data_IF_456505310051
#
_entry.id   IF_456505310051
#
_cell.length_a   1.000
_cell.length_b   1.000
_cell.length_c   1.000
_cell.angle_alpha   90.00
_cell.angle_beta   90.00
_cell.angle_gamma   90.00
#
_symmetry.space_group_name_H-M   'P 1'
#
loop_
_entity.id
_entity.type
_entity.pdbx_description
1 polymer ?
#
# COMPACT_ATOMS: atom_id res chain seq x y z
N UNK A 1 7.80 29.40 10.20
CA UNK A 1 7.46 27.91 10.23
C UNK A 1 6.35 27.88 9.17
N UNK A 2 6.48 28.03 7.96
CA UNK A 2 5.16 27.56 6.69
C UNK A 2 5.72 26.07 5.77
N UNK A 3 7.19 26.32 5.69
CA UNK A 3 7.54 24.88 4.64
C UNK A 3 7.34 23.78 5.14
N UNK A 4 6.74 23.00 6.68
CA UNK A 4 6.78 21.92 6.68
C UNK A 4 5.00 21.28 6.38
N UNK A 5 4.19 22.61 5.53
CA UNK A 5 3.00 22.28 5.96
C UNK A 5 2.40 21.87 4.55
N UNK A 6 3.56 22.27 3.46
CA UNK A 6 3.10 22.20 2.09
C UNK A 6 3.20 20.86 1.05
N UNK A 7 4.37 20.29 2.08
CA UNK A 7 4.93 18.77 1.61
C UNK A 7 3.85 17.57 1.79
N UNK A 8 3.38 17.50 2.95
CA UNK A 8 2.45 16.60 2.65
C UNK A 8 0.88 16.93 1.94
N UNK A 9 0.24 18.11 1.63
CA UNK A 9 -0.52 18.19 1.20
C UNK A 9 -0.03 18.10 -0.45
N UNK A 10 1.33 18.38 -0.97
CA UNK A 10 1.56 17.99 -2.13
C UNK A 10 1.51 16.39 -2.37
N UNK A 11 1.59 15.52 -1.25
CA UNK A 11 1.87 14.01 -1.44
C UNK A 11 0.46 13.77 -1.69
N UNK A 12 -0.39 14.08 -0.51
CA UNK A 12 -2.14 14.05 -1.03
C UNK A 12 -2.33 14.22 -2.26
N UNK A 13 -1.59 15.29 -3.01
CA UNK A 13 -2.23 16.00 -3.91
C UNK A 13 -1.27 14.92 -5.18
N UNK A 14 -0.19 14.29 -5.45
CA UNK A 14 0.51 13.33 -6.08
C UNK A 14 -0.27 11.64 -5.81
N UNK A 15 -0.38 11.44 -4.63
CA UNK A 15 -1.64 10.19 -4.79
C UNK A 15 -2.50 10.27 -5.69
N UNK A 16 -3.53 11.54 -5.65
CA UNK A 16 -4.36 11.39 -6.41
C UNK A 16 -4.33 11.99 -7.91
N UNK A 17 -3.17 12.63 -8.12
CA UNK A 17 -2.78 13.48 -9.54
C UNK A 17 -1.81 12.25 -10.41
N UNK A 18 -1.14 11.50 -9.79
CA UNK A 18 -0.03 10.22 -10.54
C UNK A 18 -1.02 8.68 -10.92
N UNK A 19 -1.62 8.69 -11.61
CA UNK A 19 -2.01 7.48 -11.61
C UNK A 19 -1.17 5.93 -11.05
N UNK A 20 -0.27 6.13 -11.32
CA UNK A 20 0.67 5.28 -10.44
C UNK A 20 0.54 4.77 -8.93
N UNK A 21 0.23 6.09 -8.23
CA UNK A 21 -0.12 6.07 -6.86
C UNK A 21 -1.19 6.12 -6.64
N UNK A 22 -2.01 6.69 -7.42
CA UNK A 22 -4.13 6.43 -7.42
C UNK A 22 -4.50 4.96 -7.71
N UNK A 23 -3.92 4.24 -8.73
CA UNK A 23 -3.90 2.74 -8.89
C UNK A 23 -3.28 2.06 -8.31
N UNK A 24 -2.32 2.33 -7.46
CA UNK A 24 -2.14 1.30 -6.01
C UNK A 24 -2.53 1.14 -4.71
N UNK A 25 -2.94 2.76 -4.64
CA UNK A 25 -3.86 3.14 -3.29
C UNK A 25 -5.37 2.34 -3.96
N UNK A 26 -6.19 2.22 -4.69
CA UNK A 26 -6.95 1.58 -5.01
C UNK A 26 -7.25 0.44 -5.30
N UNK A 27 -6.07 -0.63 -5.76
CA UNK A 27 -6.11 -1.66 -5.69
C UNK A 27 -5.51 -1.95 -3.84
N UNK A 28 -4.94 -1.75 -3.38
CA UNK A 28 -4.89 -1.73 -2.02
C UNK A 28 -6.33 -0.82 -1.40
N UNK A 29 -7.17 -0.71 -1.24
CA UNK A 29 -8.31 -0.72 -0.29
C UNK A 29 -9.03 -1.37 -1.48
N UNK A 30 -9.29 -1.97 -2.17
CA UNK A 30 -10.14 -2.96 -2.77
C UNK A 30 -10.51 -3.92 -2.23
N UNK A 31 -8.93 -4.26 -1.31
CA UNK A 31 -9.04 -5.70 -0.30
C UNK A 31 -10.22 -5.29 0.49
N UNK A 32 -10.38 -4.66 1.21
CA UNK A 32 -11.16 -4.13 2.28
C UNK A 32 -12.93 -4.77 1.98
N UNK A 33 -12.81 -4.05 0.56
CA UNK A 33 -14.38 -4.71 -0.33
C UNK A 33 -14.09 -6.37 -0.21
N UNK A 34 -13.45 -6.53 -1.13
CA UNK A 34 -13.55 -8.09 -1.13
C UNK A 34 -13.00 -9.25 0.43
N UNK A 35 -13.22 -8.50 1.11
CA UNK A 35 -12.86 -9.25 2.33
C UNK A 35 -14.15 -9.30 3.27
N UNK A 36 -15.19 -7.55 3.28
CA UNK A 36 -15.88 -7.88 3.53
C UNK A 36 -16.98 -8.16 2.78
N UNK A 37 -17.01 -8.48 1.47
CA UNK A 37 -17.50 -9.31 0.66
C UNK A 37 -18.15 -10.79 0.86
N UNK A 38 -16.37 -11.05 1.21
CA UNK A 38 -16.50 -12.70 1.03
C UNK A 38 -16.97 -12.94 2.58
N UNK A 39 -16.88 -12.14 3.72
CA UNK A 39 -17.17 -12.62 4.83
C UNK A 39 -18.09 -13.51 5.45
N UNK A 40 -18.90 -13.87 4.42
CA UNK A 40 -20.12 -14.58 4.47
C UNK A 40 -20.03 -15.99 4.38
N UNK A 41 -19.09 -16.01 3.37
CA UNK A 41 -18.66 -17.02 2.85
C UNK A 41 -17.58 -18.23 3.68
N UNK A 42 -16.48 -17.22 4.44
CA UNK A 42 -15.41 -17.75 4.91
C UNK A 42 -15.90 -17.96 6.60
N UNK A 43 -15.63 -19.41 6.74
CA UNK A 43 -15.62 -20.10 8.24
C UNK A 43 -15.01 -19.24 9.24
N UNK A 44 -15.81 -19.11 10.38
CA UNK A 44 -15.71 -17.89 11.45
C UNK A 44 -13.96 -18.10 12.17
N UNK A 45 -13.59 -19.64 11.86
CA UNK A 45 -12.03 -19.90 12.10
C UNK A 45 -11.35 -19.01 11.10
N UNK A 46 -11.41 -19.44 9.79
CA UNK A 46 -10.69 -18.25 9.39
C UNK A 46 -10.75 -16.70 9.21
N UNK A 47 -12.02 -16.37 9.52
CA UNK A 47 -12.29 -14.80 9.90
C UNK A 47 -11.36 -14.39 10.71
N UNK A 48 -11.46 -15.30 12.03
CA UNK A 48 -10.66 -14.77 13.57
C UNK A 48 -9.01 -14.58 12.91
N UNK A 49 -8.72 -15.58 12.06
CA UNK A 49 -7.10 -16.03 12.34
C UNK A 49 -6.75 -14.93 10.75
N UNK A 50 -7.34 -14.20 10.08
CA UNK A 50 -6.95 -13.29 8.83
C UNK A 50 -6.97 -11.92 9.24
N UNK A 51 -8.10 -11.66 10.68
CA UNK A 51 -8.17 -10.53 11.09
C UNK A 51 -6.62 -10.58 11.94
N UNK A 52 -6.35 -11.43 12.85
CA UNK A 52 -4.72 -11.38 13.72
C UNK A 52 -3.92 -10.82 12.88
N UNK A 53 -4.14 -11.28 11.41
CA UNK A 53 -3.03 -11.74 10.25
C UNK A 53 -3.30 -9.55 9.73
N UNK A 54 -4.37 -9.30 9.58
CA UNK A 54 -4.56 -7.94 9.32
C UNK A 54 -4.13 -7.32 10.34
N UNK A 55 -4.52 -7.13 11.50
CA UNK A 55 -4.26 -6.29 12.65
C UNK A 55 -2.37 -6.54 12.92
N UNK A 56 -1.53 -7.78 12.69
CA UNK A 56 -0.50 -7.66 12.72
C UNK A 56 0.49 -6.85 11.56
N UNK A 57 -0.20 -7.18 9.86
CA UNK A 57 0.25 -6.53 9.00
C UNK A 57 0.14 -5.09 9.01
N UNK A 58 -1.05 -4.44 9.64
CA UNK A 58 -1.33 -3.13 9.96
C UNK A 58 0.28 -2.83 10.88
N UNK A 59 0.31 -3.04 12.25
CA UNK A 59 1.13 -2.69 12.65
C UNK A 59 2.49 -2.98 12.76
N UNK A 60 3.03 -4.06 11.67
CA UNK A 60 4.15 -4.36 11.48
C UNK A 60 4.64 -3.03 10.80
N UNK A 61 3.84 -2.94 9.49
CA UNK A 61 3.97 -1.37 8.43
C UNK A 61 3.91 -0.24 9.13
N UNK A 62 3.23 -0.06 9.94
CA UNK A 62 3.25 1.19 11.42
C UNK A 62 4.18 1.41 11.97
N UNK A 63 5.12 0.35 12.42
CA UNK A 63 6.17 0.17 13.23
C UNK A 63 7.37 0.94 11.75
N UNK A 64 7.40 -0.18 10.86
CA UNK A 64 8.58 0.39 9.59
C UNK A 64 8.50 1.36 9.15
N UNK A 65 6.83 1.99 8.91
CA UNK A 65 6.88 3.87 8.83
C UNK A 65 7.34 4.64 9.69
N UNK A 66 7.11 4.02 10.79
CA UNK A 66 7.73 5.08 12.15
C UNK A 66 9.39 4.94 12.15
N UNK A 67 9.88 3.89 11.98
CA UNK A 67 11.30 3.55 12.20
C UNK A 67 12.06 4.25 10.79
N UNK A 68 11.64 4.32 9.76
CA UNK A 68 11.65 5.13 8.83
C UNK A 68 11.82 6.33 8.96
N UNK A 69 10.95 6.66 9.59
CA UNK A 69 10.68 8.42 9.55
C UNK A 69 11.69 9.01 10.83
N UNK A 70 11.75 8.43 11.70
CA UNK A 70 13.00 8.52 12.48
C UNK A 70 14.58 8.65 12.34
N UNK A 71 14.47 7.53 11.23
CA UNK A 71 15.94 7.49 10.54
C UNK A 71 16.07 8.94 9.41
N UNK A 72 15.26 10.07 9.02
CA UNK A 72 15.40 11.11 8.55
C UNK A 72 15.37 10.48 7.52
N UNK A 73 14.63 9.67 6.59
CA UNK A 73 15.16 8.89 5.37
C UNK A 73 13.85 9.23 4.15
N UNK A 74 14.49 10.34 2.87
CA UNK A 74 13.88 11.15 1.92
C UNK A 74 12.49 10.35 2.04
N UNK A 75 11.14 11.52 1.82
CA UNK A 75 10.41 11.29 1.77
C UNK A 75 9.99 10.32 0.97
N UNK A 76 10.75 10.70 -0.59
CA UNK A 76 10.76 9.17 -1.55
C UNK A 76 10.92 8.02 -1.83
N UNK A 77 11.69 7.96 -0.61
CA UNK A 77 12.60 6.18 0.01
C UNK A 77 11.11 6.08 0.71
N UNK A 78 10.34 6.76 1.83
CA UNK A 78 9.44 6.17 2.34
C UNK A 78 8.05 5.93 1.49
N UNK A 79 7.91 6.89 0.50
CA UNK A 79 6.34 6.32 -0.04
C UNK A 79 6.92 5.21 -0.91
N UNK A 80 8.17 5.20 -1.33
CA UNK A 80 8.42 3.94 -2.23
C UNK A 80 8.62 2.57 -1.53
N UNK A 81 9.02 2.49 -0.11
CA UNK A 81 9.25 1.21 0.59
C UNK A 81 7.95 0.72 1.00
N UNK A 82 6.94 2.11 1.27
CA UNK A 82 5.88 1.85 1.89
C UNK A 82 4.49 0.89 0.69
N UNK A 83 5.11 1.95 -0.24
CA UNK A 83 4.21 1.13 -1.57
C UNK A 83 4.49 -0.26 -1.76
N UNK A 84 5.90 -0.47 -1.26
CA UNK A 84 6.28 -2.25 -1.72
C UNK A 84 5.81 -3.06 -0.73
N UNK A 85 6.09 -2.69 0.24
CA UNK A 85 5.94 -3.29 1.83
C UNK A 85 4.47 -3.24 2.11
N UNK A 86 3.01 -2.65 1.57
CA UNK A 86 2.13 -2.53 1.24
C UNK A 86 1.73 -3.37 0.32
N UNK A 87 2.16 -3.99 -0.86
CA UNK A 87 1.87 -5.10 -1.80
C UNK A 87 2.62 -6.81 -1.29
N UNK A 88 3.28 -6.47 -0.21
CA UNK A 88 3.75 -7.86 0.39
C UNK A 88 2.89 -8.34 1.24
N UNK A 89 2.36 -7.11 2.48
CA UNK A 89 1.14 -7.57 3.28
C UNK A 89 0.07 -7.72 2.43
N UNK A 90 -0.07 -7.04 1.47
CA UNK A 90 -1.52 -7.57 0.82
C UNK A 90 -1.26 -8.34 0.16
N UNK A 91 -0.40 -8.95 -0.64
CA UNK A 91 -0.16 -10.61 -1.21
C UNK A 91 -0.04 -11.66 -0.11
N UNK A 92 0.57 -11.05 1.28
CA UNK A 92 0.14 -12.15 2.33
C UNK A 92 -1.29 -12.58 2.74
N UNK A 93 -2.30 -11.50 2.93
CA UNK A 93 -2.82 -11.55 3.33
C UNK A 93 -4.15 -12.50 2.25
N UNK A 94 -4.25 -11.87 1.34
CA UNK A 94 -4.80 -12.61 0.15
C UNK A 94 -4.84 -14.33 -0.22
N UNK A 95 -2.80 -14.47 0.28
CA UNK A 95 -2.68 -16.02 0.25
C UNK A 95 -3.39 -16.53 1.24
N UNK A 96 -3.86 -16.35 2.43
CA UNK A 96 -4.24 -16.63 3.34
C UNK A 96 -5.52 -16.74 2.99
N UNK A 97 -6.39 -15.98 2.53
CA UNK A 97 -7.85 -15.89 1.81
C UNK A 97 -7.98 -17.04 0.82
N UNK A 98 -7.54 -16.64 -0.55
CA UNK A 98 -7.83 -17.52 -1.47
C UNK A 98 -6.59 -17.26 -2.20
N UNK A 99 -5.53 -18.41 -2.49
CA UNK A 99 -4.83 -18.70 -4.01
C UNK A 99 -4.90 -17.92 -5.13
N UNK A 100 -6.23 -17.97 -6.15
CA UNK A 100 -6.78 -16.95 -7.22
C UNK A 100 -6.84 -15.68 -6.96
N UNK A 101 -7.38 -15.32 -5.48
CA UNK A 101 -7.32 -13.89 -5.09
C UNK A 101 -6.14 -13.24 -5.50
N UNK A 102 -5.03 -14.30 -4.71
CA UNK A 102 -3.27 -13.56 -4.93
C UNK A 102 -3.00 -13.39 -6.27
N UNK A 103 -3.21 -14.41 -7.34
CA UNK A 103 -2.70 -14.19 -8.51
C UNK A 103 -3.59 -12.92 -9.09
N UNK A 104 -4.36 -13.15 -8.83
CA UNK A 104 -5.61 -11.53 -8.99
C UNK A 104 -4.73 -10.30 -9.07
N UNK A 105 -4.58 -9.77 -7.82
CA UNK A 105 -3.35 -8.71 -7.38
C UNK A 105 -2.09 -8.67 -7.83
N UNK A 106 -1.45 -10.43 -8.17
CA UNK A 106 0.03 -10.14 -8.72
C UNK A 106 -0.36 -9.74 -10.04
N UNK A 107 -1.31 -9.75 -11.08
CA UNK A 107 -2.15 -9.57 -12.09
C UNK A 107 -1.80 -7.69 -12.15
N UNK A 108 -3.16 -7.54 -11.43
CA UNK A 108 -3.22 -6.10 -11.58
C UNK A 108 -2.12 -5.30 -11.16
N UNK A 109 -1.10 -5.54 -10.00
CA UNK A 109 0.35 -5.10 -9.96
C UNK A 109 0.97 -4.88 -10.94
N UNK A 110 0.90 -5.97 -11.03
CA UNK A 110 2.01 -5.93 -13.31
C UNK A 110 1.36 -5.07 -14.26
N UNK A 111 -0.34 -5.39 -13.83
CA UNK A 111 -0.73 -4.23 -15.17
C UNK A 111 -0.44 -2.80 -14.85
N UNK A 112 -0.23 -2.39 -13.39
CA UNK A 112 -0.30 -1.31 -13.12
C UNK A 112 1.33 -0.75 -13.19
N UNK A 113 1.97 -1.97 -12.73
CA UNK A 113 3.55 -1.44 -13.18
C UNK A 113 4.14 -1.22 -14.95
N UNK A 114 2.71 -1.86 -15.40
CA UNK A 114 3.16 -1.63 -17.15
C UNK A 114 2.80 -0.48 -17.44
N UNK A 115 1.56 -0.39 -17.25
CA UNK A 115 0.69 0.73 -17.93
C UNK A 115 1.33 2.79 -17.09
N UNK A 116 1.47 2.67 -15.72
CA UNK A 116 1.46 3.39 -15.26
C UNK A 116 3.29 3.92 -14.60
N UNK A 117 3.96 2.83 -15.32
CA UNK A 117 5.23 3.27 -14.76
C UNK A 117 6.29 4.59 -13.67
N UNK A 118 6.70 3.85 -12.23
CA UNK A 118 6.39 4.71 -11.22
C UNK A 118 7.13 6.26 -12.00
N UNK A 119 6.28 6.97 -11.61
CA UNK A 119 7.10 8.58 -11.82
C UNK A 119 8.53 8.69 -11.12
N UNK A 120 9.32 9.73 -12.05
CA UNK A 120 10.63 10.05 -11.78
C UNK A 120 10.24 10.77 -10.24
N UNK A 121 10.22 10.71 -8.93
CA UNK A 121 9.91 11.44 -8.05
C UNK A 121 11.23 12.19 -8.58
N UNK A 122 10.87 13.98 -8.63
CA UNK A 122 11.28 14.77 -9.28
C UNK A 122 12.36 15.06 -7.28
N UNK A 123 13.68 14.91 -7.76
CA UNK A 123 14.74 14.99 -6.84
C UNK A 123 14.48 16.65 -6.57
N UNK A 124 14.12 17.17 -5.42
CA UNK A 124 13.55 18.30 -4.93
C UNK A 124 15.11 18.80 -4.61
N UNK A 125 16.05 19.11 -5.56
CA UNK A 125 17.28 19.40 -5.57
C UNK A 125 18.43 19.49 -6.63
N UNK A 126 17.84 20.32 -7.81
CA UNK A 126 18.59 20.68 -8.98
C UNK A 126 18.71 22.23 -8.63
N UNK A 127 19.88 22.46 -8.12
CA UNK A 127 20.66 23.81 -8.14
C UNK A 127 19.58 25.00 -8.17
#
# INVERSE_FOLDING_TARGET
MEKKQSRPMELLNAMVSEPYYLLHFLTFFSYLVLRTSAAHVLSAHITDHLLHREIQAALTFGLLTAIKMVREETLEGLIADSLFFAKIFLIGLTLILDRHLTLWYVVAFTVIYIFTQQPAFQKLGTR
#
